data_IF_983564466972
#
_entry.id   IF_983564466972
#
_cell.length_a   1.000
_cell.length_b   1.000
_cell.length_c   1.000
_cell.angle_alpha   90.00
_cell.angle_beta   90.00
_cell.angle_gamma   90.00
#
_symmetry.space_group_name_H-M   'P 1'
#
loop_
_entity.id
_entity.type
_entity.pdbx_description
1 polymer ?
#
# COMPACT_ATOMS: atom_id res chain seq x y z
N UNK A 1 3.10 -13.41 5.02
CA UNK A 1 1.76 -13.74 4.52
C UNK A 1 1.20 -12.20 3.67
N UNK A 2 0.42 -11.96 2.78
CA UNK A 2 0.65 -11.14 1.57
C UNK A 2 -0.54 -10.02 2.00
N UNK A 3 0.07 -8.75 2.29
CA UNK A 3 -0.41 -7.46 2.67
C UNK A 3 -1.49 -7.49 1.73
N UNK A 4 -2.57 -7.71 2.47
CA UNK A 4 -4.17 -7.33 1.59
C UNK A 4 -4.86 -6.55 2.48
N UNK A 5 -5.00 -5.29 1.58
CA UNK A 5 -5.44 -4.17 1.13
C UNK A 5 -7.30 -4.28 1.48
N UNK A 6 -7.42 -4.46 2.11
CA UNK A 6 -9.39 -4.37 2.61
C UNK A 6 -10.22 -3.59 1.94
N UNK A 7 -11.63 -4.32 1.36
CA UNK A 7 -12.06 -3.81 0.31
C UNK A 7 -12.48 -2.32 0.73
N UNK A 8 -12.62 -1.54 2.24
CA UNK A 8 -13.14 -0.19 2.48
C UNK A 8 -12.05 0.92 1.11
N UNK A 9 -11.00 0.79 0.86
CA UNK A 9 -10.31 1.80 0.66
C UNK A 9 -9.32 1.32 -0.73
N UNK A 10 -9.50 -0.01 -0.62
CA UNK A 10 -8.56 -0.95 -1.87
C UNK A 10 -8.75 0.14 -3.26
N UNK A 11 -10.22 -0.03 -3.61
CA UNK A 11 -10.01 1.16 -4.85
C UNK A 11 -9.63 2.60 -5.15
N UNK A 12 -9.17 3.18 -3.64
CA UNK A 12 -8.82 4.49 -3.51
C UNK A 12 -7.49 4.08 -3.90
N UNK A 13 -6.71 2.95 -3.53
CA UNK A 13 -4.73 2.94 -3.31
C UNK A 13 -4.44 2.02 -4.89
N UNK A 14 -5.29 0.97 -5.31
CA UNK A 14 -5.75 0.26 -5.84
C UNK A 14 -6.49 0.21 -7.18
N UNK A 15 -5.48 -0.14 -8.53
CA UNK A 15 -6.21 0.01 -9.98
C UNK A 15 -6.78 -1.41 -10.37
N UNK A 16 -7.39 -1.31 -11.23
CA UNK A 16 -8.24 -2.22 -11.98
C UNK A 16 -7.41 -3.36 -12.88
N UNK A 17 -6.15 -3.35 -12.82
CA UNK A 17 -5.13 -4.84 -12.75
C UNK A 17 -4.27 -5.14 -11.17
N UNK A 18 -4.82 -4.35 -10.37
CA UNK A 18 -4.25 -5.12 -9.06
C UNK A 18 -2.97 -4.27 -8.85
N UNK A 19 -2.72 -3.04 -9.39
CA UNK A 19 -1.54 -2.39 -9.46
C UNK A 19 -1.41 -1.18 -8.02
N UNK A 20 -0.65 -1.02 -7.50
CA UNK A 20 -0.35 0.52 -6.57
C UNK A 20 -0.63 1.58 -7.66
N UNK A 21 -1.45 2.79 -7.28
CA UNK A 21 -1.74 3.76 -7.81
C UNK A 21 -0.48 4.84 -7.33
N UNK A 22 -0.37 5.25 -8.79
CA UNK A 22 1.08 5.60 -8.89
C UNK A 22 1.12 7.21 -7.90
N UNK A 23 0.40 7.59 -6.67
CA UNK A 23 0.18 8.47 -5.97
C UNK A 23 0.04 7.78 -4.69
N UNK A 24 0.11 6.53 -4.53
CA UNK A 24 0.00 5.86 -3.45
C UNK A 24 1.72 5.56 -3.21
N UNK A 25 1.77 5.48 -1.75
CA UNK A 25 3.17 4.61 -1.33
C UNK A 25 2.66 3.95 -0.32
N UNK A 26 3.51 2.36 -0.31
CA UNK A 26 3.16 1.65 0.99
C UNK A 26 4.57 1.76 1.69
N UNK A 27 4.77 1.74 3.02
CA UNK A 27 5.94 1.13 3.22
C UNK A 27 5.54 -0.34 4.64
N UNK A 28 6.05 -0.95 4.62
CA UNK A 28 5.95 -1.81 5.34
C UNK A 28 7.36 -1.57 6.53
N UNK A 29 7.39 -1.14 8.03
CA UNK A 29 8.17 -0.56 8.77
C UNK A 29 8.86 0.89 7.78
N UNK A 30 9.84 0.49 7.70
CA UNK A 30 10.95 1.66 6.92
C UNK A 30 10.98 1.30 5.51
N UNK A 31 10.80 0.31 4.62
CA UNK A 31 10.76 -0.42 3.38
C UNK A 31 9.94 -0.01 2.76
N UNK A 32 9.71 0.40 1.35
CA UNK A 32 8.87 0.76 0.49
C UNK A 32 8.43 -0.04 -0.26
N UNK A 33 6.92 -0.69 -0.40
CA UNK A 33 6.54 -2.16 -0.97
C UNK A 33 6.01 -1.08 -2.22
N UNK A 34 6.24 -2.07 -3.17
CA UNK A 34 6.39 -1.62 -4.79
C UNK A 34 5.12 -2.06 -4.87
N UNK A 35 4.91 -3.48 -4.55
CA UNK A 35 4.13 -4.67 -5.01
C UNK A 35 3.08 -5.10 -3.85
N UNK A 36 2.28 -5.36 -3.87
CA UNK A 36 0.82 -5.90 -3.00
C UNK A 36 1.46 -7.26 -3.04
N UNK A 37 2.17 -8.28 -3.40
CA UNK A 37 3.10 -9.00 -2.82
C UNK A 37 3.92 -9.14 -1.94
N UNK A 38 4.40 -7.95 -1.01
CA UNK A 38 5.11 -7.86 0.20
C UNK A 38 4.77 -8.46 1.23
N UNK A 39 5.51 -9.42 1.46
CA UNK A 39 5.42 -10.34 2.59
C UNK A 39 5.27 -9.28 3.88
N UNK A 40 4.27 -9.69 4.72
CA UNK A 40 3.93 -9.01 6.14
C UNK A 40 4.37 -9.80 7.24
N UNK A 41 4.44 -9.76 8.55
CA UNK A 41 4.54 -10.56 9.85
C UNK A 41 4.06 -10.00 10.74
N UNK A 42 3.07 -10.76 11.41
CA UNK A 42 2.92 -10.38 12.92
C UNK A 42 3.60 -9.45 13.42
N UNK A 43 3.06 -8.06 13.54
CA UNK A 43 3.87 -6.89 14.17
C UNK A 43 4.65 -5.99 13.69
N UNK A 44 4.60 -6.43 11.89
CA UNK A 44 4.45 -5.61 11.06
C UNK A 44 4.08 -3.99 11.21
N UNK A 45 4.41 -3.16 10.69
CA UNK A 45 3.58 -1.68 10.94
C UNK A 45 3.59 -1.70 9.26
N UNK A 46 2.11 -1.33 8.69
CA UNK A 46 2.15 -1.23 7.16
C UNK A 46 1.53 0.55 7.37
N UNK A 47 2.28 1.55 6.72
CA UNK A 47 2.16 2.44 6.40
C UNK A 47 1.63 2.69 5.23
N UNK A 48 0.49 3.65 5.02
CA UNK A 48 -0.37 4.04 3.56
C UNK A 48 -0.37 5.36 3.90
N UNK A 49 0.40 5.69 2.77
CA UNK A 49 0.41 7.49 2.56
C UNK A 49 0.02 7.81 0.72
N UNK A 50 -1.31 8.97 0.59
CA UNK A 50 -1.44 9.29 -0.34
C UNK A 50 -0.50 10.34 -0.46
N UNK A 51 0.10 10.71 -1.17
CA UNK A 51 0.80 11.75 -1.77
C UNK A 51 -0.26 12.74 -2.59
N UNK A 52 -0.65 13.22 -1.62
CA UNK A 52 -1.42 14.82 -2.18
C UNK A 52 -0.08 15.82 -2.31
N UNK A 53 -0.27 16.16 -3.45
CA UNK A 53 0.36 17.21 -3.46
C UNK A 53 0.36 18.34 -2.64
N UNK A 54 1.44 18.76 -2.21
CA UNK A 54 0.93 19.38 -0.74
C UNK A 54 1.39 20.67 -1.45
N UNK A 55 0.17 21.63 -0.80
CA UNK A 55 0.27 23.43 -0.85
C UNK A 55 0.79 23.59 0.63
#
# INVERSE_FOLDING_TARGET
>A
MSCTVRIGIRFRMIDEHDRIRPHMRLFVNNDEARELAATVRDGDTVHVICALSGG
#
